data_IF_664098268911
#
_entry.id   IF_664098268911
#
_cell.length_a   1.000
_cell.length_b   1.000
_cell.length_c   1.000
_cell.angle_alpha   90.00
_cell.angle_beta   90.00
_cell.angle_gamma   90.00
#
_symmetry.space_group_name_H-M   'P 1'
#
loop_
_entity.id
_entity.type
_entity.pdbx_description
1 polymer ?
#
# COMPACT_ATOMS: atom_id res chain seq x y z
N UNK A 1 54.55 9.70 -40.62
CA UNK A 1 53.27 8.88 -40.73
C UNK A 1 53.05 8.61 -41.67
N UNK A 2 52.62 7.22 -41.97
CA UNK A 2 52.39 6.59 -43.01
C UNK A 2 51.08 6.89 -43.53
N UNK A 3 50.45 6.50 -44.42
CA UNK A 3 49.25 7.00 -45.07
C UNK A 3 48.32 6.02 -44.42
N UNK A 4 48.97 4.47 -44.41
CA UNK A 4 48.40 2.83 -43.50
C UNK A 4 48.30 3.05 -42.18
N UNK A 5 49.49 3.54 -41.22
CA UNK A 5 48.74 4.35 -39.93
C UNK A 5 47.71 4.93 -39.94
N UNK A 6 47.83 5.91 -40.45
CA UNK A 6 46.68 6.92 -40.50
C UNK A 6 45.49 6.35 -40.51
N UNK A 7 45.43 5.16 -41.67
CA UNK A 7 44.14 4.37 -42.02
C UNK A 7 43.73 3.65 -40.67
N UNK A 8 44.79 3.01 -39.97
CA UNK A 8 44.28 2.47 -38.55
C UNK A 8 44.04 2.74 -37.57
N UNK A 9 44.93 3.85 -37.82
CA UNK A 9 44.28 5.02 -35.90
C UNK A 9 43.10 5.58 -36.22
N UNK A 10 42.40 5.61 -37.51
CA UNK A 10 41.41 6.09 -37.66
C UNK A 10 39.76 4.99 -37.66
N UNK A 11 40.37 3.72 -37.84
CA UNK A 11 39.75 2.51 -37.40
C UNK A 11 39.81 2.41 -36.19
N UNK A 12 41.10 2.24 -35.05
CA UNK A 12 40.84 2.13 -33.87
C UNK A 12 39.98 3.92 -33.04
N UNK A 13 40.18 4.84 -33.75
CA UNK A 13 39.09 5.76 -33.01
C UNK A 13 37.55 5.83 -33.45
N UNK A 14 37.38 5.03 -34.41
CA UNK A 14 35.72 4.93 -34.90
C UNK A 14 35.41 3.76 -34.07
N UNK A 15 35.86 2.98 -33.32
CA UNK A 15 35.73 1.47 -32.96
C UNK A 15 35.51 1.90 -30.92
N UNK A 16 36.50 3.08 -30.79
CA UNK A 16 36.04 3.53 -28.98
C UNK A 16 34.81 3.78 -28.54
N UNK A 17 34.22 3.35 -27.35
CA UNK A 17 32.98 3.00 -27.24
C UNK A 17 33.06 4.73 -26.53
N UNK A 18 31.39 4.92 -27.60
CA UNK A 18 31.39 6.15 -26.83
C UNK A 18 30.95 6.62 -25.41
N UNK A 19 31.80 7.17 -24.74
CA UNK A 19 31.98 7.16 -23.50
C UNK A 19 30.31 7.65 -23.00
N UNK A 20 29.71 9.12 -23.05
CA UNK A 20 28.41 9.43 -23.57
C UNK A 20 27.52 8.13 -23.37
N UNK A 21 27.46 7.59 -24.39
CA UNK A 21 26.20 6.57 -23.93
C UNK A 21 26.54 5.20 -22.99
N UNK A 22 27.70 4.41 -22.63
CA UNK A 22 28.27 3.57 -21.57
C UNK A 22 27.30 3.34 -20.45
N UNK A 23 27.14 4.20 -19.89
CA UNK A 23 26.10 4.24 -18.89
C UNK A 23 25.11 5.41 -18.70
N UNK A 24 24.12 4.61 -19.20
CA UNK A 24 22.53 5.46 -18.39
C UNK A 24 22.30 5.87 -17.09
N UNK A 25 23.23 7.12 -16.92
CA UNK A 25 22.51 7.88 -15.48
C UNK A 25 21.31 7.89 -16.05
N UNK A 26 20.10 6.72 -14.92
CA UNK A 26 19.53 6.89 -14.70
C UNK A 26 19.10 8.33 -13.33
N UNK A 27 18.30 8.92 -13.48
CA UNK A 27 17.94 9.60 -12.89
C UNK A 27 16.82 9.73 -12.19
N UNK A 28 16.50 8.21 -11.87
CA UNK A 28 15.72 7.59 -11.38
C UNK A 28 15.81 7.81 -9.39
N UNK A 29 14.91 8.78 -8.53
CA UNK A 29 15.03 8.74 -7.41
C UNK A 29 14.88 7.36 -6.65
N UNK A 30 15.25 6.21 -6.37
CA UNK A 30 14.84 5.34 -5.91
C UNK A 30 14.22 5.04 -4.22
N UNK A 31 15.17 5.92 -3.39
CA UNK A 31 14.76 6.46 -2.63
C UNK A 31 13.59 7.17 -2.22
N UNK A 32 13.01 7.49 -2.83
CA UNK A 32 11.52 8.48 -3.37
C UNK A 32 10.67 7.46 -3.20
N UNK A 33 11.09 6.41 -4.52
CA UNK A 33 10.16 5.51 -5.08
C UNK A 33 9.76 4.56 -3.86
N UNK A 34 10.40 4.07 -3.26
CA UNK A 34 10.27 3.38 -2.42
C UNK A 34 9.97 3.66 -0.93
N UNK A 35 9.98 5.30 -0.25
CA UNK A 35 9.25 5.73 0.61
C UNK A 35 7.92 5.67 -0.05
N UNK A 36 7.21 5.93 -0.96
CA UNK A 36 6.20 5.74 -1.68
C UNK A 36 5.57 4.80 -1.63
N UNK A 37 5.95 3.63 -1.61
CA UNK A 37 5.59 2.16 -1.56
C UNK A 37 5.14 1.72 -0.29
N UNK A 38 6.26 2.13 0.51
CA UNK A 38 6.14 2.19 2.21
C UNK A 38 4.64 2.70 2.46
N UNK A 39 4.61 4.01 2.47
CA UNK A 39 3.89 4.95 2.92
C UNK A 39 2.15 4.40 2.50
N UNK A 40 2.20 4.08 1.39
CA UNK A 40 0.73 3.21 0.79
C UNK A 40 0.70 1.95 0.88
N UNK A 41 2.00 1.24 1.21
CA UNK A 41 1.21 -0.19 2.17
C UNK A 41 0.86 0.59 3.79
N UNK A 42 1.79 1.60 4.68
CA UNK A 42 0.43 1.84 5.74
C UNK A 42 -0.63 2.36 5.64
N UNK A 43 -0.80 3.06 4.65
CA UNK A 43 -2.48 3.47 4.21
C UNK A 43 -3.33 2.54 3.86
N UNK A 44 -3.06 0.93 3.11
CA UNK A 44 -3.71 -0.30 2.72
C UNK A 44 -4.17 -0.65 4.21
N UNK A 45 -2.70 -0.90 4.84
CA UNK A 45 -2.82 -1.37 6.27
C UNK A 45 -3.95 -0.43 7.60
N UNK A 46 -3.70 0.78 7.19
CA UNK A 46 -4.86 1.47 8.30
C UNK A 46 -6.59 1.61 7.42
N UNK A 47 -6.65 1.41 6.18
CA UNK A 47 -8.08 0.83 6.08
C UNK A 47 -8.54 -0.17 6.23
N UNK A 48 -7.97 -1.59 6.33
CA UNK A 48 -8.03 -2.59 6.50
C UNK A 48 -8.31 -2.60 8.25
N UNK A 49 -7.29 -2.00 8.86
CA UNK A 49 -7.49 -1.83 10.58
C UNK A 49 -8.95 -1.40 10.33
N UNK A 50 -9.22 -0.30 10.06
CA UNK A 50 -10.34 0.39 10.63
C UNK A 50 -12.04 -0.20 9.72
N UNK A 51 -11.74 -1.00 8.63
CA UNK A 51 -12.88 -1.60 8.25
C UNK A 51 -13.15 -2.72 9.77
N UNK A 52 -12.04 -3.18 10.24
CA UNK A 52 -12.24 -4.28 10.95
C UNK A 52 -12.68 -3.79 12.48
N UNK A 53 -12.14 -2.63 12.37
CA UNK A 53 -12.75 -1.83 14.06
C UNK A 53 -14.00 -1.21 13.59
N UNK A 54 -14.47 -0.87 12.96
CA UNK A 54 -15.91 -1.20 12.31
C UNK A 54 -17.35 -1.51 12.13
N UNK A 55 -16.33 -2.83 11.57
CA UNK A 55 -17.27 -3.90 11.55
C UNK A 55 -17.95 -4.51 12.82
N UNK A 56 -16.59 -4.57 13.81
CA UNK A 56 -16.87 -5.18 14.97
C UNK A 56 -17.74 -3.84 16.23
N UNK A 57 -17.44 -2.60 15.59
CA UNK A 57 -18.52 -1.75 16.07
C UNK A 57 -19.80 -2.01 15.97
N UNK A 58 -20.06 -1.65 14.06
CA UNK A 58 -21.57 -2.31 13.90
C UNK A 58 -22.11 -3.40 14.80
N UNK A 59 -21.22 -4.30 14.53
CA UNK A 59 -22.11 -5.74 15.04
C UNK A 59 -22.22 -5.51 16.70
N UNK A 60 -21.61 -4.94 17.32
CA UNK A 60 -21.96 -4.51 18.93
C UNK A 60 -23.35 -3.71 18.96
N UNK A 61 -23.32 -2.61 18.26
CA UNK A 61 -24.59 -1.53 18.28
C UNK A 61 -26.15 -2.46 17.56
N UNK A 62 -25.86 -3.51 16.86
CA UNK A 62 -26.59 -4.08 16.48
C UNK A 62 -27.49 -5.42 16.86
N UNK A 63 -26.58 -5.85 18.04
CA UNK A 63 -26.72 -6.88 18.89
C UNK A 63 -26.18 -8.28 17.68
N UNK A 64 -25.25 -8.41 17.06
CA UNK A 64 -25.43 -9.61 16.15
C UNK A 64 -24.61 -10.92 16.84
N UNK A 65 -23.72 -10.48 18.23
CA UNK A 65 -22.86 -11.40 18.53
C UNK A 65 -23.26 -11.79 20.06
N UNK A 66 -25.05 -12.19 20.46
CA UNK A 66 -25.23 -12.14 21.55
C UNK A 66 -24.79 -13.44 22.15
N UNK A 67 -24.29 -13.44 23.35
CA UNK A 67 -23.70 -14.87 24.14
C UNK A 67 -24.67 -15.83 24.59
N UNK A 68 -24.29 -17.19 24.02
CA UNK A 68 -25.39 -17.69 24.05
C UNK A 68 -25.46 -18.48 25.53
N UNK A 69 -24.77 -18.01 26.49
CA UNK A 69 -24.67 -18.82 27.90
C UNK A 69 -24.74 -17.52 28.72
N UNK A 70 -24.63 -16.11 28.37
CA UNK A 70 -24.64 -15.20 29.60
C UNK A 70 -26.15 -14.15 28.90
N UNK A 71 -26.62 -14.16 29.47
CA UNK A 71 -27.69 -13.30 28.75
C UNK A 71 -27.46 -11.21 28.93
N UNK A 72 -27.37 -11.18 27.83
CA UNK A 72 -26.33 -9.92 28.09
C UNK A 72 -24.78 -9.28 27.46
N UNK A 73 -24.41 -10.78 28.03
CA UNK A 73 -22.92 -10.47 27.57
C UNK A 73 -22.68 -10.74 25.74
N UNK A 74 -21.50 -10.29 25.53
CA UNK A 74 -21.24 -10.38 24.39
C UNK A 74 -19.86 -11.69 23.64
N UNK A 75 -20.49 -12.60 22.99
CA UNK A 75 -19.25 -13.54 22.22
C UNK A 75 -18.40 -12.68 21.77
N UNK A 76 -17.29 -12.51 22.46
CA UNK A 76 -15.95 -12.33 21.51
C UNK A 76 -15.15 -13.19 20.47
N UNK A 77 -15.83 -14.71 20.60
CA UNK A 77 -15.07 -15.64 19.72
C UNK A 77 -16.08 -14.81 18.30
N UNK A 78 -17.35 -14.73 18.34
CA UNK A 78 -18.33 -13.83 17.21
C UNK A 78 -17.58 -12.71 16.73
N UNK A 79 -17.45 -11.77 17.65
CA UNK A 79 -16.72 -10.36 17.38
C UNK A 79 -15.56 -10.36 16.32
N UNK A 80 -14.54 -11.48 16.18
CA UNK A 80 -13.38 -11.64 15.61
C UNK A 80 -14.08 -12.30 13.89
N UNK A 81 -15.04 -12.87 13.24
CA UNK A 81 -15.20 -13.38 12.39
C UNK A 81 -16.81 -13.02 11.72
N UNK A 82 -17.49 -12.25 12.58
CA UNK A 82 -18.83 -11.54 12.59
C UNK A 82 -18.43 -10.74 10.99
N UNK A 83 -19.60 -11.25 10.14
CA UNK A 83 -20.05 -9.68 8.94
C UNK A 83 -20.95 -8.88 9.02
N UNK A 84 -21.04 -8.11 9.37
CA UNK A 84 -22.20 -7.28 10.08
C UNK A 84 -22.77 -6.51 9.20
N UNK A 85 -22.06 -6.19 7.94
CA UNK A 85 -22.50 -5.74 6.95
C UNK A 85 -22.06 -5.95 5.35
N UNK A 86 -22.96 -6.16 4.02
CA UNK A 86 -22.92 -6.95 3.08
C UNK A 86 -21.10 -7.01 2.23
N UNK A 87 -20.77 -5.24 2.15
CA UNK A 87 -19.75 -4.68 1.85
C UNK A 87 -18.46 -3.79 2.96
N UNK A 88 -17.57 -4.56 2.83
CA UNK A 88 -16.39 -4.09 3.41
C UNK A 88 -16.16 -2.36 3.04
N UNK A 89 -16.08 -1.65 1.94
CA UNK A 89 -16.30 -0.25 1.57
C UNK A 89 -17.50 0.73 2.48
N UNK A 90 -18.34 0.04 3.07
CA UNK A 90 -19.49 0.34 3.75
C UNK A 90 -19.10 1.16 5.27
N UNK A 91 -18.19 -0.10 6.09
CA UNK A 91 -17.21 0.48 7.05
C UNK A 91 -15.86 1.00 6.86
N UNK A 92 -15.39 1.53 5.61
CA UNK A 92 -14.42 1.89 5.56
C UNK A 92 -14.94 3.13 5.27
N UNK A 93 -15.87 3.61 4.14
CA UNK A 93 -16.48 5.12 4.52
C UNK A 93 -16.98 5.57 5.51
N UNK A 94 -17.91 4.85 6.52
CA UNK A 94 -18.45 5.11 7.42
C UNK A 94 -17.01 5.43 8.49
N UNK A 95 -16.41 5.02 9.13
CA UNK A 95 -15.10 4.95 9.73
C UNK A 95 -14.47 5.92 9.20
N UNK A 96 -14.14 6.57 8.06
CA UNK A 96 -13.70 7.48 7.63
C UNK A 96 -14.74 9.24 7.88
N UNK A 97 -15.84 8.74 7.67
CA UNK A 97 -16.82 9.98 7.59
C UNK A 97 -17.13 10.46 9.10
N UNK A 98 -16.95 9.46 9.75
CA UNK A 98 -17.64 9.42 11.64
C UNK A 98 -16.65 9.31 12.50
N UNK A 99 -15.65 10.43 12.84
CA UNK A 99 -14.55 10.47 13.50
C UNK A 99 -15.05 10.61 14.72
N UNK A 100 -16.16 11.45 14.92
CA UNK A 100 -16.70 11.95 16.26
C UNK A 100 -17.64 10.89 16.57
N UNK A 101 -17.96 10.74 17.34
CA UNK A 101 -18.98 9.97 18.64
C UNK A 101 -20.37 10.93 18.14
N UNK A 102 -21.44 10.23 18.19
CA UNK A 102 -22.76 10.74 17.77
C UNK A 102 -22.78 11.36 19.24
N UNK A 103 -23.38 12.80 19.53
CA UNK A 103 -23.53 13.53 20.54
C UNK A 103 -25.22 12.97 20.82
N UNK A 104 -25.17 12.24 21.87
CA UNK A 104 -26.26 11.19 22.60
C UNK A 104 -26.94 12.91 23.13
#
# INVERSE_FOLDING_TARGET
MSDSERKVLEMYEGSRPREEDLFETSNVNHIAWSLVVILFGVVIWLCIALVNAENQRYALITNQCPDPVFKGAVDKACLYTVKSRDHWWEHLWYGFTHVKPERK
#
